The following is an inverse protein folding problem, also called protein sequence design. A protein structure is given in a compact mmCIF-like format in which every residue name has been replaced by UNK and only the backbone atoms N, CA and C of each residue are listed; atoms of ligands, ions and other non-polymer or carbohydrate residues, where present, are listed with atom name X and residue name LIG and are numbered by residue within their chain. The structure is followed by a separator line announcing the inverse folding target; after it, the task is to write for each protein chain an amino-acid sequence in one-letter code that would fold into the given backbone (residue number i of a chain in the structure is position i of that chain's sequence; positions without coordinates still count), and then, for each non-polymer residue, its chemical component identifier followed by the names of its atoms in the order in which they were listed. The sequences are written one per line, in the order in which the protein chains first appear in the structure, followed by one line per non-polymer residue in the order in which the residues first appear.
data_IF_870781797671
#
_entry.id   IF_870781797671
#
_cell.length_a   1.000
_cell.length_b   1.000
_cell.length_c   1.000
_cell.angle_alpha   90.00
_cell.angle_beta   90.00
_cell.angle_gamma   90.00
#
_symmetry.space_group_name_H-M   'P 1'
#
loop_
_entity.id
_entity.type
_entity.pdbx_description
1 polymer ?
#
# COMPACT_ATOMS: atom_id res chain seq x y z
N UNK A 1 -9.69 5.59 -6.41
CA UNK A 1 -9.30 4.40 -5.08
C UNK A 1 -11.37 3.83 -5.81
N UNK A 2 -10.93 2.12 -6.46
CA UNK A 2 -12.09 1.91 -6.72
C UNK A 2 -12.01 0.76 -5.89
N UNK A 3 -13.28 0.05 -5.64
CA UNK A 3 -13.12 -1.03 -4.44
C UNK A 3 -14.33 -2.16 -4.82
N UNK A 4 -14.13 -3.36 -4.95
CA UNK A 4 -14.79 -4.62 -4.58
C UNK A 4 -15.47 -5.59 -4.00
N UNK A 5 -16.07 -5.95 -3.46
CA UNK A 5 -16.40 -7.33 -2.42
C UNK A 5 -17.24 -8.29 -3.07
N UNK A 6 -16.46 -9.46 -2.89
CA UNK A 6 -16.83 -10.62 -3.61
C UNK A 6 -17.21 -11.96 -2.26
N UNK A 7 -17.86 -12.26 -2.43
CA UNK A 7 -18.09 -13.51 -1.60
C UNK A 7 -17.27 -14.68 -1.99
N UNK A 8 -16.70 -15.36 -0.87
CA UNK A 8 -16.42 -16.49 -1.18
C UNK A 8 -16.59 -17.39 0.00
N UNK A 9 -15.83 -18.97 -0.02
CA UNK A 9 -16.90 -20.26 0.56
C UNK A 9 -16.41 -19.69 1.99
N UNK A 10 -17.18 -20.07 2.87
CA UNK A 10 -17.19 -19.85 4.25
C UNK A 10 -17.57 -18.77 4.87
N UNK A 11 -16.91 -18.06 5.66
CA UNK A 11 -17.53 -16.61 6.22
C UNK A 11 -16.17 -15.79 5.73
N UNK A 12 -16.02 -15.60 4.84
CA UNK A 12 -14.70 -15.10 4.02
C UNK A 12 -15.33 -14.09 2.65
N UNK A 13 -14.34 -12.90 2.66
CA UNK A 13 -14.80 -11.88 1.44
C UNK A 13 -13.80 -11.71 1.47
N UNK A 14 -13.89 -11.33 -0.37
CA UNK A 14 -12.54 -11.11 -1.08
C UNK A 14 -13.05 -9.82 -0.90
N UNK A 15 -11.85 -8.39 -0.57
CA UNK A 15 -11.62 -7.36 -0.89
C UNK A 15 -10.77 -7.06 -1.83
N UNK A 16 -11.39 -6.14 -3.35
CA UNK A 16 -10.49 -6.28 -4.57
C UNK A 16 -10.36 -4.84 -4.67
N UNK A 17 -9.06 -3.77 -4.08
CA UNK A 17 -8.49 -2.80 -4.35
C UNK A 17 -8.21 -2.11 -5.82
N UNK A 18 -8.42 -1.34 -6.42
CA UNK A 18 -7.18 -0.35 -7.75
C UNK A 18 -7.39 0.67 -7.24
N UNK A 19 -5.85 1.14 -7.04
CA UNK A 19 -5.32 2.62 -6.78
C UNK A 19 -5.36 3.14 -8.51
N UNK A 20 -5.22 4.01 -8.86
CA UNK A 20 -4.43 5.06 -9.86
C UNK A 20 -2.86 5.06 -9.02
N UNK A 21 -2.05 5.31 -10.36
CA UNK A 21 -0.58 5.20 -9.58
C UNK A 21 -0.60 6.60 -8.95
N UNK A 22 -1.30 7.53 -9.52
CA UNK A 22 -1.23 9.19 -9.10
C UNK A 22 -1.29 9.31 -7.57
N UNK A 23 -2.50 7.80 -7.27
CA UNK A 23 -2.69 8.02 -6.02
C UNK A 23 -1.59 7.33 -4.73
N UNK A 24 -0.82 7.09 -5.14
CA UNK A 24 0.10 6.14 -4.74
C UNK A 24 1.59 7.99 -4.28
N UNK A 25 1.70 8.68 -4.83
CA UNK A 25 2.51 9.57 -5.13
C UNK A 25 2.74 10.20 -3.85
N UNK A 26 1.61 10.98 -2.36
CA UNK A 26 2.05 10.95 -1.37
C UNK A 26 2.43 10.34 -0.97
N UNK A 27 2.21 8.61 -0.63
CA UNK A 27 3.31 7.43 -0.30
C UNK A 27 4.40 7.35 -0.01
N UNK A 28 4.48 7.95 -1.69
CA UNK A 28 6.18 7.54 -2.29
C UNK A 28 7.14 9.05 -1.52
N UNK A 29 5.93 10.02 -1.57
CA UNK A 29 6.83 11.55 -0.94
C UNK A 29 7.03 10.81 -0.07
N UNK A 30 6.17 10.39 0.88
CA UNK A 30 6.72 9.90 3.00
C UNK A 30 7.38 8.80 2.59
N UNK A 31 7.56 8.21 2.25
CA UNK A 31 8.74 6.91 1.83
C UNK A 31 9.91 7.29 1.50
N UNK A 32 10.13 8.52 0.40
CA UNK A 32 11.62 9.04 0.48
C UNK A 32 12.06 9.49 1.57
N UNK A 33 11.10 10.37 1.75
CA UNK A 33 11.78 11.45 3.60
C UNK A 33 12.13 10.28 4.52
N UNK A 34 11.39 9.09 4.64
CA UNK A 34 11.53 8.40 5.70
C UNK A 34 13.41 7.65 5.19
N UNK A 35 13.48 7.40 4.04
CA UNK A 35 14.99 7.09 3.36
C UNK A 35 16.08 7.90 3.11
N UNK A 36 15.34 9.11 3.35
CA UNK A 36 16.69 10.15 3.50
C UNK A 36 16.65 10.56 4.86
N UNK A 37 15.69 10.17 5.91
CA UNK A 37 16.05 10.14 7.33
C UNK A 37 17.49 9.40 7.31
N UNK A 38 17.27 7.99 7.20
CA UNK A 38 18.24 6.59 6.73
C UNK A 38 19.60 6.75 6.21
N UNK A 39 19.38 7.02 5.28
CA UNK A 39 20.24 7.34 4.00
C UNK A 39 21.12 8.60 4.43
N UNK A 40 23.10 8.46 4.38
CA UNK A 40 23.92 9.42 5.01
C UNK A 40 24.23 9.37 2.90
N UNK A 41 24.51 10.58 3.08
CA UNK A 41 25.23 11.25 1.92
C UNK A 41 25.97 12.33 1.96
N UNK A 42 27.71 11.62 1.68
CA UNK A 42 28.65 12.87 1.89
C UNK A 42 27.76 14.32 1.25
N UNK A 43 28.13 15.38 2.49
CA UNK A 43 27.51 16.72 1.87
C UNK A 43 26.60 16.93 2.56
N UNK A 44 25.82 16.30 2.62
CA UNK A 44 24.00 16.15 3.19
C UNK A 44 23.98 15.80 4.47
N UNK A 45 22.62 16.29 5.46
CA UNK A 45 22.34 16.31 6.69
C UNK A 45 21.41 15.45 6.33
N UNK A 46 21.23 13.91 7.00
CA UNK A 46 19.96 13.37 6.96
C UNK A 46 18.53 14.04 7.10
N UNK A 47 17.83 13.47 6.32
CA UNK A 47 16.62 14.21 5.77
C UNK A 47 16.77 14.79 4.83
N UNK A 48 18.20 15.81 4.21
CA UNK A 48 17.97 17.03 3.53
C UNK A 48 18.44 16.44 2.06
N UNK A 49 18.86 15.44 1.69
CA UNK A 49 19.48 14.72 0.81
C UNK A 49 18.20 14.79 -0.44
N UNK A 50 18.97 15.34 -1.94
CA UNK A 50 17.57 15.47 -3.17
C UNK A 50 17.43 13.86 -3.10
N UNK A 51 15.93 13.49 -3.58
CA UNK A 51 15.22 12.40 -3.87
C UNK A 51 16.18 11.94 -5.20
N UNK A 52 16.84 12.84 -5.58
CA UNK A 52 17.73 12.11 -7.56
C UNK A 52 18.99 11.80 -6.87
N UNK A 53 19.42 12.13 -5.65
CA UNK A 53 20.47 11.19 -4.92
C UNK A 53 20.16 10.19 -4.54
N UNK A 54 19.36 10.09 -3.50
CA UNK A 54 18.64 9.06 -3.16
C UNK A 54 18.69 8.08 -4.03
N UNK A 55 17.91 8.34 -5.02
CA UNK A 55 17.40 7.35 -5.96
C UNK A 55 18.52 6.31 -6.77
N UNK A 56 19.56 7.45 -6.61
CA UNK A 56 21.13 6.30 -7.16
C UNK A 56 21.62 5.48 -6.11
N UNK A 57 21.20 6.34 -4.70
CA UNK A 57 21.67 4.94 -3.73
C UNK A 57 21.17 3.91 -3.30
N UNK A 58 19.61 3.95 -3.33
CA UNK A 58 18.71 2.57 -2.73
C UNK A 58 18.44 2.08 -4.34
N UNK A 59 17.89 0.98 -4.23
CA UNK A 59 17.24 -0.01 -5.37
C UNK A 59 16.08 0.02 -6.05
N UNK A 60 16.18 0.08 -7.26
CA UNK A 60 15.46 0.86 -8.19
C UNK A 60 13.58 -0.13 -7.47
N UNK A 61 12.78 0.87 -7.07
CA UNK A 61 11.80 -0.02 -6.28
C UNK A 61 11.46 -0.21 -5.00
N UNK A 62 12.37 -0.03 -4.47
CA UNK A 62 12.66 0.31 -3.06
C UNK A 62 11.29 1.05 -2.19
N UNK A 63 11.26 2.51 -2.67
CA UNK A 63 10.31 3.56 -2.38
C UNK A 63 9.22 3.30 -2.37
N UNK A 64 8.87 2.34 -3.72
CA UNK A 64 7.34 2.17 -4.11
C UNK A 64 7.25 0.67 -2.73
N UNK A 65 8.13 -0.14 -2.85
CA UNK A 65 7.57 -0.94 -1.54
C UNK A 65 7.12 -0.73 -0.66
N UNK A 66 8.11 0.28 0.43
CA UNK A 66 7.98 1.06 1.35
C UNK A 66 6.46 1.83 1.11
N UNK A 67 6.36 2.40 0.37
CA UNK A 67 4.80 3.12 -0.05
C UNK A 67 3.56 2.09 -0.03
N UNK A 68 4.07 0.80 -0.59
CA UNK A 68 2.53 -0.24 -0.75
C UNK A 68 2.55 -0.73 0.40
N UNK A 69 3.78 -0.74 1.56
CA UNK A 69 3.63 -1.44 2.37
C UNK A 69 2.52 -0.11 3.65
N UNK A 70 2.86 0.91 3.05
CA UNK A 70 2.14 1.85 4.27
C UNK A 70 0.92 2.25 3.88
N UNK A 71 0.64 2.05 2.49
CA UNK A 71 -0.50 2.46 1.96
C UNK A 71 -1.49 1.60 2.04
N UNK A 72 -1.29 0.18 1.85
CA UNK A 72 -2.24 -1.01 1.24
C UNK A 72 -3.56 -1.07 2.67
N UNK A 73 -2.28 -1.32 4.17
CA UNK A 73 -3.61 -1.06 5.08
C UNK A 73 -4.29 -0.18 5.16
N UNK A 74 -4.03 1.03 5.20
CA UNK A 74 -5.32 2.28 4.90
C UNK A 74 -5.98 2.65 3.85
N UNK A 75 -5.83 1.85 2.72
CA UNK A 75 -6.28 1.55 1.87
C UNK A 75 -7.13 0.35 1.88
N UNK A 76 -6.78 -0.17 2.34
CA UNK A 76 -8.03 -2.00 2.94
C UNK A 76 -9.24 -0.92 4.01
N UNK A 77 -8.38 -0.37 4.96
CA UNK A 77 -9.40 0.02 5.81
C UNK A 77 -10.33 0.67 5.32
N UNK A 78 -10.12 1.57 4.33
CA UNK A 78 -11.17 2.30 3.45
C UNK A 78 -12.28 1.56 2.86
N UNK A 79 -11.64 0.51 2.57
CA UNK A 79 -12.53 -0.03 1.60
C UNK A 79 -13.49 -0.81 2.41
N UNK A 80 -13.35 -1.22 3.70
CA UNK A 80 -13.94 -2.16 4.64
C UNK A 80 -15.09 -0.92 4.88
N UNK A 81 -14.64 0.38 5.65
CA UNK A 81 -15.44 0.94 5.90
C UNK A 81 -16.36 1.55 4.70
N UNK A 82 -16.34 1.94 3.29
CA UNK A 82 -17.24 1.65 2.76
C UNK A 82 -17.90 0.94 1.91
N UNK A 83 -17.56 -0.45 2.21
CA UNK A 83 -18.34 -1.27 1.96
C UNK A 83 -19.19 -2.14 3.14
N UNK A 84 -18.93 -1.67 4.67
CA UNK A 84 -19.68 -1.77 5.83
C UNK A 84 -19.49 -3.25 5.95
N UNK A 85 -18.10 -3.89 6.10
CA UNK A 85 -17.31 -5.21 6.39
C UNK A 85 -17.35 -5.52 8.09
N UNK A 86 -18.02 -6.55 8.44
CA UNK A 86 -17.80 -7.15 9.62
C UNK A 86 -16.79 -7.81 9.72
N UNK A 87 -15.01 -7.04 10.02
CA UNK A 87 -13.89 -8.09 9.61
C UNK A 87 -13.92 -8.29 11.18
N UNK A 88 -13.49 -9.98 11.23
CA UNK A 88 -13.18 -10.83 12.20
C UNK A 88 -11.96 -10.89 12.82
N UNK A 89 -11.21 -10.95 11.42
CA UNK A 89 -9.74 -11.61 11.65
C UNK A 89 -9.01 -10.88 10.99
N UNK A 90 -7.52 -10.53 11.09
CA UNK A 90 -6.72 -9.64 10.41
C UNK A 90 -6.94 -10.35 8.57
N UNK A 91 -6.41 -9.38 8.03
CA UNK A 91 -6.49 -9.66 6.22
C UNK A 91 -5.09 -10.12 6.08
N UNK A 92 -5.38 -11.21 4.89
CA UNK A 92 -4.34 -11.16 4.05
C UNK A 92 -4.65 -10.35 2.72
N UNK A 93 -2.99 -9.79 2.81
CA UNK A 93 -3.34 -8.88 1.90
C UNK A 93 -2.51 -9.34 0.56
N UNK A 94 -2.71 -8.99 -0.49
CA UNK A 94 -1.81 -9.62 -1.66
C UNK A 94 -1.71 -8.66 -2.94
N UNK A 95 -0.84 -7.87 -3.84
CA UNK A 95 -0.31 -7.20 -4.78
C UNK A 95 -0.52 -7.97 -5.98
N UNK A 96 -1.94 -8.04 -6.49
CA UNK A 96 -1.78 -8.16 -8.00
C UNK A 96 -1.25 -8.12 -9.21
N UNK A 97 -1.27 -6.62 -9.22
CA UNK A 97 -0.82 -5.92 -10.42
C UNK A 97 -0.28 -4.21 -9.34
N UNK A 98 0.72 -4.21 -10.67
CA UNK A 98 1.32 -2.64 -9.59
C UNK A 98 2.22 -2.73 -8.67
N UNK A 99 3.11 -3.64 -8.71
CA UNK A 99 3.85 -3.80 -7.82
C UNK A 99 5.22 -3.12 -8.19
N UNK A 100 5.97 -3.16 -9.17
CA UNK A 100 6.49 -2.67 -9.61
C UNK A 100 6.52 -1.06 -10.54
N UNK A 101 5.20 -1.06 -11.07
CA UNK A 101 4.91 0.01 -11.87
C UNK A 101 3.42 0.17 -12.43
N UNK A 102 3.55 1.46 -13.04
CA UNK A 102 1.77 1.60 -13.30
C UNK A 102 0.52 1.40 -11.66
N UNK A 103 -0.53 1.29 -12.49
CA UNK A 103 -1.93 1.51 -11.45
C UNK A 103 -1.54 0.15 -10.30
N UNK A 104 -2.08 -0.03 -9.43
CA UNK A 104 -2.00 -0.73 -8.34
C UNK A 104 -3.08 -1.53 -7.96
N UNK A 105 -3.05 -2.78 -7.89
CA UNK A 105 -4.62 -3.56 -7.63
C UNK A 105 -4.09 -4.49 -6.89
N UNK A 106 -4.78 -4.73 -5.41
CA UNK A 106 -4.34 -5.43 -4.16
C UNK A 106 -5.94 -6.53 -3.66
N UNK A 107 -5.88 -7.24 -3.52
CA UNK A 107 -6.71 -8.24 -3.05
C UNK A 107 -6.27 -8.39 -1.43
N UNK A 108 -7.58 -8.20 -0.44
CA UNK A 108 -7.70 -8.31 0.80
C UNK A 108 -8.74 -9.80 0.93
N UNK A 109 -8.64 -10.50 1.64
CA UNK A 109 -9.17 -11.90 2.09
C UNK A 109 -9.22 -11.70 3.37
N UNK A 110 -10.64 -11.53 3.62
CA UNK A 110 -10.92 -11.67 4.81
C UNK A 110 -12.01 -12.48 5.60
N UNK A 111 -12.29 -12.87 6.90
CA UNK A 111 -13.25 -13.50 7.58
C UNK A 111 -14.29 -12.44 8.28
N UNK A 112 -15.52 -13.04 7.88
CA UNK A 112 -16.21 -11.91 8.52
C UNK A 112 -16.88 -12.40 9.26
N UNK A 113 -18.16 -11.54 9.92
CA UNK A 113 -18.94 -12.27 11.16
C UNK A 113 -20.30 -12.75 10.15
N UNK A 114 -20.54 -14.35 10.66
CA UNK A 114 -21.37 -14.73 10.26
C UNK A 114 -23.09 -14.04 10.29
N UNK A 115 -23.79 -13.76 8.83
CA UNK A 115 -25.10 -13.12 8.50
C UNK A 115 -26.03 -13.86 9.24
N UNK A 116 -26.88 -13.85 10.04
CA UNK A 116 -27.40 -14.78 10.60
C UNK A 116 -29.13 -14.61 9.92
#
# INVERSE_FOLDING_TARGET
MNSTVEPIEGNKVKLVVSLEESELEPALDAAWKEIAKEVRLPGFRPGKAPRKLLERQVEPGYARSEALRNELPERYTSAVIEHDVDVVAPPELDVIEGEEAGDITFEAIVEVRPTV
#
